data_IF_387071594854
#
_entry.id   IF_387071594854
#
_cell.length_a   1.000
_cell.length_b   1.000
_cell.length_c   1.000
_cell.angle_alpha   90.00
_cell.angle_beta   90.00
_cell.angle_gamma   90.00
#
_symmetry.space_group_name_H-M   'P 1'
#
loop_
_entity.id
_entity.type
_entity.pdbx_description
1 polymer ?
#
# COMPACT_ATOMS: atom_id res chain seq x y z
N UNK A 1 8.21 0.23 22.85
CA UNK A 1 7.83 -0.76 21.71
C UNK A 1 7.03 -0.05 20.83
N UNK A 2 7.36 0.91 19.54
CA UNK A 2 6.38 1.33 18.50
C UNK A 2 5.74 -0.31 18.23
N UNK A 3 4.57 -0.30 18.26
CA UNK A 3 3.57 -1.62 17.37
C UNK A 3 3.23 -0.76 15.78
N UNK A 4 2.89 -1.90 14.84
CA UNK A 4 2.01 -1.45 13.83
C UNK A 4 0.62 -1.23 14.32
N UNK A 5 -0.03 -0.80 13.06
CA UNK A 5 -1.24 -0.16 13.72
C UNK A 5 -2.01 -1.18 13.00
N UNK A 6 -3.68 -1.31 13.41
CA UNK A 6 -4.37 -2.97 13.54
C UNK A 6 -4.33 -3.02 12.20
N UNK A 7 -4.47 -4.45 11.47
CA UNK A 7 -4.82 -4.92 10.36
C UNK A 7 -5.89 -4.30 9.25
N UNK A 8 -5.52 -3.85 8.30
CA UNK A 8 -6.50 -2.97 7.24
C UNK A 8 -6.84 -3.64 5.98
N UNK A 9 -7.59 -3.93 5.28
CA UNK A 9 -8.33 -4.25 3.86
C UNK A 9 -7.59 -3.28 3.07
N UNK A 10 -7.63 -3.65 1.92
CA UNK A 10 -7.47 -2.25 0.28
C UNK A 10 -8.68 -1.96 0.39
N UNK A 11 -9.12 -1.23 0.34
CA UNK A 11 -10.73 -0.10 0.22
C UNK A 11 -10.64 -0.33 -1.34
N UNK A 12 -9.25 -0.01 -2.05
CA UNK A 12 -9.63 0.06 -3.66
C UNK A 12 -8.15 -0.59 -4.40
N UNK A 13 -8.35 -1.60 -5.35
CA UNK A 13 -7.48 -2.88 -5.78
C UNK A 13 -7.32 -2.14 -7.63
N UNK A 14 -6.13 -2.01 -7.84
CA UNK A 14 -5.69 -1.07 -9.25
C UNK A 14 -4.67 -2.78 -9.90
N UNK A 15 -5.01 -2.68 -10.85
CA UNK A 15 -4.21 -3.14 -11.97
C UNK A 15 -3.39 -1.79 -12.97
N UNK A 16 -2.58 -1.65 -13.14
CA UNK A 16 -1.84 -0.19 -14.20
C UNK A 16 -1.15 -1.17 -14.83
N UNK A 17 -1.14 -1.51 -16.26
CA UNK A 17 -0.21 -1.43 -17.31
C UNK A 17 0.84 -0.16 -17.54
N UNK A 18 2.50 -0.92 -17.33
CA UNK A 18 3.13 0.07 -17.57
C UNK A 18 4.63 -0.35 -18.74
N UNK A 19 3.98 -1.51 -19.43
CA UNK A 19 4.30 -1.65 -20.65
C UNK A 19 3.65 -2.45 -21.22
N UNK A 20 4.02 -3.19 -22.64
CA UNK A 20 3.78 -4.11 -23.07
C UNK A 20 3.31 -5.20 -22.99
N UNK A 21 4.14 -6.01 -21.87
CA UNK A 21 4.57 -7.11 -21.09
C UNK A 21 4.26 -6.95 -18.94
N UNK A 22 4.54 -5.79 -18.66
CA UNK A 22 3.92 -5.78 -17.33
C UNK A 22 2.66 -4.76 -16.73
N UNK A 23 2.43 -5.28 -15.72
CA UNK A 23 1.20 -4.81 -15.42
C UNK A 23 1.03 -5.27 -13.54
N UNK A 24 1.24 -3.85 -12.90
CA UNK A 24 1.48 -3.47 -11.27
C UNK A 24 0.29 -3.90 -11.09
N UNK A 25 0.18 -4.44 -9.35
CA UNK A 25 -0.77 -4.86 -8.58
C UNK A 25 -0.53 -3.43 -7.65
N UNK A 26 -1.62 -3.25 -7.46
CA UNK A 26 -1.72 -1.47 -6.62
C UNK A 26 -2.67 -1.77 -5.94
N UNK A 27 -2.43 -1.72 -4.32
CA UNK A 27 -3.69 -1.67 -3.37
C UNK A 27 -3.64 -0.23 -3.06
N UNK A 28 -4.86 0.15 -2.77
CA UNK A 28 -5.08 1.43 -1.44
C UNK A 28 -5.60 1.46 -0.16
N UNK A 29 -5.45 1.55 1.13
CA UNK A 29 -5.61 1.87 2.21
C UNK A 29 -5.92 2.71 2.77
N UNK A 30 -6.31 3.11 4.04
CA UNK A 30 -6.58 4.10 4.80
C UNK A 30 -7.52 4.76 4.71
N UNK A 31 -7.31 6.40 4.73
CA UNK A 31 -8.21 7.43 4.83
C UNK A 31 -7.98 7.95 3.15
N UNK A 32 -9.21 8.25 2.48
CA UNK A 32 -9.28 8.61 0.91
C UNK A 32 -9.27 9.74 0.84
N UNK A 33 -9.44 10.42 1.81
CA UNK A 33 -8.66 11.87 1.87
C UNK A 33 -7.73 12.08 2.98
N UNK A 34 -6.85 11.18 2.97
CA UNK A 34 -5.78 10.94 4.04
C UNK A 34 -4.64 11.84 3.29
N UNK A 35 -3.14 12.21 4.21
CA UNK A 35 -2.11 12.30 3.27
C UNK A 35 -1.35 11.33 2.26
N UNK A 36 -1.27 11.48 0.99
CA UNK A 36 -1.07 10.71 0.46
C UNK A 36 0.25 9.75 0.69
N UNK A 37 0.43 8.36 0.54
CA UNK A 37 2.01 7.80 1.14
C UNK A 37 2.21 6.74 0.04
N UNK A 38 3.64 6.92 -0.34
CA UNK A 38 4.15 5.29 -1.75
C UNK A 38 4.51 4.31 0.05
N UNK A 39 4.62 3.08 -0.37
CA UNK A 39 5.24 2.05 0.60
C UNK A 39 6.13 1.57 -0.39
N UNK A 40 7.24 1.76 -0.27
CA UNK A 40 7.97 1.14 -1.20
C UNK A 40 9.36 -0.55 -1.00
N UNK A 41 8.42 -1.32 -1.20
CA UNK A 41 9.00 -2.96 -0.26
C UNK A 41 10.32 -2.97 -0.86
N UNK A 42 11.25 -3.91 0.19
CA UNK A 42 12.47 -3.89 -0.05
C UNK A 42 13.32 -5.03 -0.84
N UNK A 43 14.41 -5.33 -0.74
CA UNK A 43 14.99 -6.75 -2.08
C UNK A 43 14.90 -6.10 -3.26
N UNK A 44 15.21 -6.77 -4.21
CA UNK A 44 13.96 -7.09 -5.23
C UNK A 44 12.97 -8.02 -5.51
N UNK A 45 11.82 -8.05 -6.02
CA UNK A 45 10.93 -9.19 -6.39
C UNK A 45 9.93 -9.19 -5.06
N UNK A 46 10.31 -8.95 -3.99
CA UNK A 46 9.57 -9.25 -2.63
C UNK A 46 7.73 -8.74 -2.52
N UNK A 47 7.48 -7.80 -3.30
CA UNK A 47 6.39 -7.20 -3.24
C UNK A 47 5.84 -6.72 -2.22
N UNK A 48 4.41 -6.44 -1.67
CA UNK A 48 4.39 -5.84 -0.74
C UNK A 48 2.89 -7.27 -0.35
N UNK A 49 2.96 -6.94 1.39
CA UNK A 49 1.76 -7.79 1.65
C UNK A 49 1.09 -7.02 3.11
N UNK A 50 0.19 -7.89 3.81
CA UNK A 50 -0.73 -7.27 4.95
C UNK A 50 -0.22 -6.07 5.73
N UNK A 51 1.52 -6.44 6.04
CA UNK A 51 2.14 -5.65 6.58
C UNK A 51 2.60 -4.20 6.38
N UNK A 52 2.71 -3.96 5.08
CA UNK A 52 3.20 -3.21 4.09
C UNK A 52 2.10 -1.52 4.29
N UNK A 53 0.88 -2.22 5.04
CA UNK A 53 -0.55 -1.07 5.07
C UNK A 53 -0.36 -0.65 6.29
N UNK A 54 0.67 -1.08 7.50
CA UNK A 54 0.20 -0.51 9.03
C UNK A 54 1.48 0.15 9.63
N UNK A 55 1.93 0.68 8.91
CA UNK A 55 3.44 1.54 9.29
C UNK A 55 2.77 3.06 9.61
N UNK A 56 1.66 3.04 8.96
CA UNK A 56 0.71 5.15 8.70
C UNK A 56 -0.51 4.69 9.84
N UNK A 57 -0.74 5.44 10.37
CA UNK A 57 -2.13 6.08 10.96
C UNK A 57 -3.19 5.88 9.67
N UNK A 58 -3.79 4.74 9.60
CA UNK A 58 -4.78 5.02 8.60
C UNK A 58 -6.13 5.68 8.68
N UNK A 59 -6.05 6.75 9.75
CA UNK A 59 -6.96 7.62 9.57
C UNK A 59 -6.44 8.86 9.20
N UNK A 60 -5.58 9.47 9.14
CA UNK A 60 -4.32 10.35 8.89
C UNK A 60 -4.06 10.00 6.94
N UNK A 61 -3.33 8.86 6.93
CA UNK A 61 -2.93 8.68 5.82
C UNK A 61 -3.75 7.96 4.72
N UNK A 62 -3.94 8.20 3.05
CA UNK A 62 -4.34 7.52 2.14
C UNK A 62 -2.87 6.87 1.87
N UNK A 63 -3.05 5.79 1.91
CA UNK A 63 -1.43 4.05 1.35
C UNK A 63 -2.12 3.83 0.90
N UNK A 64 -1.01 4.09 -0.34
CA UNK A 64 -0.54 3.45 -1.41
C UNK A 64 0.55 2.03 -1.43
N UNK A 65 0.32 0.82 -1.88
CA UNK A 65 0.78 -0.29 -2.02
C UNK A 65 1.29 -0.78 -3.25
N UNK A 66 2.37 -0.90 -4.04
CA UNK A 66 1.91 -2.04 -5.34
C UNK A 66 4.06 -3.27 -5.33
#
# INVERSE_FOLDING_TARGET
VLALFPEIKPYKRHKLKVSAIHELYIDEAGNIDGIPVLFVHGGPGSGCDASSRRFYDPEAFRIVTF
#
